data_IF_718844125341
#
_entry.id   IF_718844125341
#
_cell.length_a   1.000
_cell.length_b   1.000
_cell.length_c   1.000
_cell.angle_alpha   90.00
_cell.angle_beta   90.00
_cell.angle_gamma   90.00
#
_symmetry.space_group_name_H-M   'P 1'
#
loop_
_entity.id
_entity.type
_entity.pdbx_description
1 polymer ?
#
# COMPACT_ATOMS: atom_id res chain seq x y z
N UNK A 1 20.37 -2.11 8.96
CA UNK A 1 20.00 -2.52 7.82
C UNK A 1 18.68 -1.42 7.81
N UNK A 2 18.43 -0.64 6.31
CA UNK A 2 17.60 0.72 6.40
C UNK A 2 16.67 0.01 5.51
N UNK A 3 15.47 0.89 5.58
CA UNK A 3 13.93 0.44 5.15
C UNK A 3 13.03 1.65 5.16
N UNK A 4 12.34 1.94 4.30
CA UNK A 4 11.45 3.02 3.62
C UNK A 4 10.14 2.39 3.84
N UNK A 5 9.54 2.39 5.18
CA UNK A 5 7.61 2.51 4.91
C UNK A 5 7.22 3.11 4.25
N UNK A 6 6.55 3.04 2.85
CA UNK A 6 5.27 3.84 2.50
C UNK A 6 4.11 3.11 2.99
N UNK A 7 4.01 4.34 3.52
CA UNK A 7 2.26 4.70 3.31
C UNK A 7 1.67 5.63 2.22
N UNK A 8 0.70 4.57 1.80
CA UNK A 8 -0.03 5.06 0.16
C UNK A 8 -1.20 5.38 0.64
N UNK A 9 -1.80 6.32 0.66
CA UNK A 9 -3.24 6.78 0.61
C UNK A 9 -3.82 6.92 -0.62
N UNK A 10 -3.95 6.18 -1.62
CA UNK A 10 -4.77 6.88 -2.97
C UNK A 10 -6.49 6.47 -2.85
N UNK A 11 -7.00 6.91 -3.51
CA UNK A 11 -8.71 6.52 -3.67
C UNK A 11 -8.70 6.26 -4.97
N UNK A 12 -9.46 5.39 -4.87
CA UNK A 12 -9.94 4.38 -6.12
C UNK A 12 -10.41 3.07 -5.64
N UNK A 13 -10.58 1.92 -6.26
CA UNK A 13 -10.35 0.45 -5.94
C UNK A 13 -9.59 -0.42 -5.10
N UNK A 14 -10.14 -0.99 -4.42
CA UNK A 14 -9.64 -2.02 -3.31
C UNK A 14 -8.84 -3.31 -3.90
N UNK A 15 -7.77 -3.02 -4.84
CA UNK A 15 -7.35 -3.95 -5.29
C UNK A 15 -5.92 -3.63 -5.35
N UNK A 16 -4.96 -2.64 -5.46
CA UNK A 16 -3.96 -1.91 -5.35
C UNK A 16 -3.36 -1.51 -6.63
N UNK A 17 -4.16 -1.11 -7.53
CA UNK A 17 -3.51 -0.57 -8.71
C UNK A 17 -3.02 0.78 -8.87
N UNK A 18 -3.45 1.89 -8.54
CA UNK A 18 -3.26 2.83 -7.96
C UNK A 18 -2.46 3.43 -7.26
N UNK A 19 -1.68 2.38 -6.53
CA UNK A 19 -0.92 2.45 -5.73
C UNK A 19 0.48 1.62 -5.89
N UNK A 20 0.50 0.84 -7.77
CA UNK A 20 1.77 0.43 -8.04
C UNK A 20 2.49 1.00 -8.45
N UNK A 21 2.11 2.63 -9.28
CA UNK A 21 2.87 3.48 -10.06
C UNK A 21 3.95 4.07 -8.96
N UNK A 22 3.27 4.40 -7.81
CA UNK A 22 3.84 4.86 -6.90
C UNK A 22 4.98 4.32 -5.96
N UNK A 23 4.61 2.99 -5.71
CA UNK A 23 5.39 2.19 -5.45
C UNK A 23 6.72 1.36 -5.80
N UNK A 24 6.49 1.57 -7.41
CA UNK A 24 7.72 1.66 -8.39
C UNK A 24 8.52 2.64 -8.91
N UNK A 25 7.83 4.24 -8.47
CA UNK A 25 8.78 5.02 -8.17
C UNK A 25 10.02 4.96 -7.20
N UNK A 26 9.30 4.87 -5.99
CA UNK A 26 10.25 4.62 -4.80
C UNK A 26 11.22 3.66 -4.91
N UNK A 27 10.94 2.12 -5.59
CA UNK A 27 11.77 1.36 -5.77
C UNK A 27 13.05 1.67 -6.87
N UNK A 28 12.31 2.29 -7.69
CA UNK A 28 13.55 2.77 -8.39
C UNK A 28 14.59 3.60 -8.05
N UNK A 29 13.67 5.06 -7.09
CA UNK A 29 14.80 5.59 -6.44
C UNK A 29 15.79 4.81 -5.46
N UNK A 30 15.49 4.03 -4.73
CA UNK A 30 16.42 3.54 -3.81
C UNK A 30 17.05 2.17 -4.70
N UNK A 31 16.76 1.59 -6.11
CA UNK A 31 17.53 0.61 -6.55
C UNK A 31 19.07 0.50 -6.18
N UNK A 32 19.95 1.83 -6.15
CA UNK A 32 21.26 1.78 -6.08
C UNK A 32 21.87 1.76 -4.76
N UNK A 33 20.90 1.26 -3.68
CA UNK A 33 20.81 1.54 -2.03
C UNK A 33 20.86 0.36 -1.47
N UNK A 34 20.90 0.33 -0.72
CA UNK A 34 20.56 -0.83 0.53
C UNK A 34 19.27 -0.65 1.12
N UNK A 35 18.20 0.23 0.87
CA UNK A 35 17.64 1.04 1.73
C UNK A 35 16.09 -0.31 0.93
N UNK A 36 15.65 -1.08 1.57
CA UNK A 36 14.28 -1.67 1.20
C UNK A 36 12.99 -1.12 1.22
N UNK A 37 12.06 -1.19 0.44
CA UNK A 37 10.95 -0.87 0.18
C UNK A 37 10.23 -1.53 0.96
N UNK A 38 8.97 -0.80 1.93
CA UNK A 38 8.26 -2.21 2.59
C UNK A 38 6.83 -1.29 2.54
N UNK A 39 5.43 -1.44 1.92
CA UNK A 39 4.10 -1.37 1.60
C UNK A 39 2.92 -1.29 2.96
N UNK A 40 2.78 -0.07 3.25
CA UNK A 40 2.02 -0.97 4.43
C UNK A 40 0.27 -0.78 4.00
N UNK A 41 -0.24 -1.81 4.51
CA UNK A 41 -1.54 -2.57 4.55
C UNK A 41 -2.15 -1.95 5.70
N UNK A 42 -3.77 -2.41 5.25
CA UNK A 42 -4.82 -1.82 6.61
C UNK A 42 -5.74 -3.05 6.49
N UNK A 43 -5.28 -4.30 6.80
CA UNK A 43 -5.94 -5.40 6.67
C UNK A 43 -7.54 -5.46 7.60
N UNK A 44 -7.18 -3.92 8.84
CA UNK A 44 -8.84 -4.27 9.66
C UNK A 44 -9.73 -3.55 8.89
N UNK A 45 -9.32 -2.85 8.10
CA UNK A 45 -10.49 -1.42 7.21
C UNK A 45 -10.57 -2.34 5.95
N UNK A 46 -10.53 -3.47 5.81
CA UNK A 46 -10.50 -4.50 4.45
C UNK A 46 -10.89 -5.60 4.41
N UNK A 47 -12.18 -6.29 3.89
CA UNK A 47 -12.25 -7.28 3.47
C UNK A 47 -10.95 -8.14 3.22
N UNK A 48 -10.73 -9.33 3.81
CA UNK A 48 -9.67 -10.51 3.33
C UNK A 48 -9.58 -10.52 2.14
N UNK A 49 -10.86 -10.49 1.33
CA UNK A 49 -10.13 -10.55 -0.18
C UNK A 49 -8.98 -9.70 -0.74
N UNK A 50 -9.55 -8.20 -0.33
CA UNK A 50 -9.34 -6.68 -0.33
C UNK A 50 -7.88 -7.10 -0.27
N UNK A 51 -7.76 -7.02 1.28
CA UNK A 51 -6.06 -7.47 1.33
C UNK A 51 -5.03 -8.39 0.54
N UNK A 52 -5.92 -9.38 0.19
CA UNK A 52 -4.89 -9.97 -0.29
C UNK A 52 -4.76 -9.93 -2.01
N UNK A 53 -5.18 -9.30 -2.28
CA UNK A 53 -5.84 -8.64 -4.20
C UNK A 53 -4.64 -7.48 -3.97
N UNK A 54 -4.54 -6.45 -3.07
CA UNK A 54 -3.79 -5.05 -2.66
C UNK A 54 -1.94 -5.93 -2.26
N UNK A 55 -2.22 -6.88 -1.05
CA UNK A 55 -0.77 -7.47 -1.18
C UNK A 55 -0.42 -8.49 -2.57
N UNK A 56 -0.61 -8.77 -3.29
CA UNK A 56 -0.62 -9.01 -4.83
C UNK A 56 0.43 -8.05 -5.15
N UNK A 57 -0.80 -7.17 -5.62
CA UNK A 57 0.12 -6.01 -6.07
C UNK A 57 0.91 -5.03 -5.80
N UNK A 58 0.79 -5.25 -4.50
CA UNK A 58 2.38 -4.57 -3.79
C UNK A 58 3.61 -5.51 -4.33
N UNK A 59 3.96 -6.30 -3.91
CA UNK A 59 4.55 -7.47 -5.01
C UNK A 59 4.56 -7.41 -5.86
N UNK A 60 3.94 -7.18 -6.89
CA UNK A 60 3.78 -6.72 -8.32
C UNK A 60 4.83 -5.69 -8.27
N UNK A 61 4.43 -4.84 -7.75
CA UNK A 61 5.01 -3.68 -7.66
C UNK A 61 6.59 -3.08 -7.17
N UNK A 62 7.13 -4.43 -6.68
CA UNK A 62 8.80 -4.93 -6.34
C UNK A 62 8.88 -4.70 -5.21
N UNK A 63 7.78 -4.24 -4.06
CA UNK A 63 7.97 -4.32 -2.31
C UNK A 63 8.46 -5.16 -1.70
N UNK A 64 9.73 -5.26 -1.38
CA UNK A 64 10.27 -6.67 -0.42
C UNK A 64 9.26 -6.67 0.36
N UNK A 65 8.44 -6.16 1.10
CA UNK A 65 7.07 -6.64 2.22
C UNK A 65 6.50 -5.91 2.48
N UNK A 66 5.37 -5.95 3.44
CA UNK A 66 4.46 -5.58 4.49
C UNK A 66 4.85 -5.28 5.14
N UNK A 67 3.95 -3.62 5.99
CA UNK A 67 4.16 -3.55 7.23
C UNK A 67 2.62 -3.90 7.25
N UNK A 68 1.93 -4.11 8.11
CA UNK A 68 0.64 -4.11 8.68
C UNK A 68 0.67 -3.20 9.92
N UNK A 69 -0.61 -1.81 9.43
CA UNK A 69 -0.50 -0.75 9.98
C UNK A 69 -2.18 -1.07 10.86
N UNK A 70 -1.86 -1.53 12.05
CA UNK A 70 -2.82 -1.84 13.10
C UNK A 70 -3.25 -0.57 13.77
N UNK A 71 -3.53 0.34 13.79
CA UNK A 71 -4.10 1.75 13.82
C UNK A 71 -5.47 1.78 14.15
N UNK A 72 -6.63 2.31 15.24
CA UNK A 72 -7.66 1.70 15.60
C UNK A 72 -8.67 3.38 15.01
N UNK A 73 -7.98 3.70 13.77
CA UNK A 73 -8.78 4.95 13.14
C UNK A 73 -9.91 3.91 11.86
N UNK A 74 -10.67 4.07 12.02
CA UNK A 74 -11.45 3.70 10.86
C UNK A 74 -10.68 4.52 9.26
N UNK A 75 -10.60 4.03 8.30
CA UNK A 75 -10.68 5.28 7.10
C UNK A 75 -11.95 5.89 6.95
N UNK A 76 -11.68 6.70 7.28
CA UNK A 76 -13.08 7.97 6.54
C UNK A 76 -12.99 7.57 5.40
N UNK A 77 -14.27 7.07 5.07
CA UNK A 77 -14.90 6.83 3.70
C UNK A 77 -15.64 8.44 3.25
N UNK A 78 -15.16 9.29 3.13
CA UNK A 78 -15.35 10.63 2.52
C UNK A 78 -16.65 9.95 1.49
N UNK A 79 -17.69 9.67 2.36
CA UNK A 79 -18.84 9.18 0.91
C UNK A 79 -18.72 10.52 0.11
N UNK A 80 -18.02 10.00 -1.15
CA UNK A 80 -18.42 11.03 -2.43
C UNK A 80 -20.24 11.10 -2.08
N UNK A 81 -21.16 11.72 -2.34
CA UNK A 81 -22.16 12.12 -1.90
C UNK A 81 -22.51 10.72 -2.87
N UNK A 82 -23.92 10.28 -2.64
CA UNK A 82 -25.09 9.93 -3.49
C UNK A 82 -25.88 11.40 -4.14
N UNK A 83 -25.78 11.91 -5.54
CA UNK A 83 -26.51 12.16 -6.08
C UNK A 83 -26.69 11.91 -7.22
#
# INVERSE_FOLDING_TARGET
MQYLVMHISCFGEDNGSEQIPHIREFVNLVRDTKTKIYADVYPRCMPPRAYRMIAMSYYEAAAEGLTFRDSFKRYSHQRMGFR
#
